data_IF_991658450197
#
_entry.id   IF_991658450197
#
_cell.length_a   1.000
_cell.length_b   1.000
_cell.length_c   1.000
_cell.angle_alpha   90.00
_cell.angle_beta   90.00
_cell.angle_gamma   90.00
#
_symmetry.space_group_name_H-M   'P 1'
#
loop_
_entity.id
_entity.type
_entity.pdbx_description
1 polymer ?
#
# COMPACT_ATOMS: atom_id res chain seq x y z
N UNK A 1 -55.82 16.98 28.13
CA UNK A 1 -55.40 16.90 26.26
C UNK A 1 -53.31 16.68 26.18
N UNK A 2 -52.61 15.84 27.02
CA UNK A 2 -51.22 16.14 26.98
C UNK A 2 -50.59 14.76 26.44
N UNK A 3 -51.81 13.76 26.14
CA UNK A 3 -51.48 12.03 25.69
C UNK A 3 -51.25 12.39 24.16
N UNK A 4 -51.63 13.38 23.65
CA UNK A 4 -51.51 13.31 22.24
C UNK A 4 -50.10 14.29 21.49
N UNK A 5 -49.40 15.13 22.51
CA UNK A 5 -48.73 15.47 22.29
C UNK A 5 -47.25 14.91 22.00
N UNK A 6 -47.37 13.76 22.50
CA UNK A 6 -45.68 12.74 23.09
C UNK A 6 -46.46 11.91 21.96
N UNK A 7 -47.07 11.23 20.92
CA UNK A 7 -47.09 10.52 19.84
C UNK A 7 -46.87 11.55 19.12
N UNK A 8 -46.87 12.61 18.87
CA UNK A 8 -46.42 13.94 17.84
C UNK A 8 -44.67 13.73 17.43
N UNK A 9 -44.28 14.18 19.08
CA UNK A 9 -42.78 14.18 19.22
C UNK A 9 -42.24 12.66 18.56
N UNK A 10 -42.51 11.74 19.24
CA UNK A 10 -41.56 10.63 18.95
C UNK A 10 -41.75 10.18 17.53
N UNK A 11 -42.81 10.84 16.71
CA UNK A 11 -42.69 10.56 15.06
C UNK A 11 -42.16 11.28 14.60
N UNK A 12 -41.86 12.53 15.17
CA UNK A 12 -40.62 13.95 14.55
C UNK A 12 -39.51 13.34 14.74
N UNK A 13 -39.32 12.53 16.11
CA UNK A 13 -38.02 11.93 16.45
C UNK A 13 -37.58 10.83 15.42
N UNK A 14 -38.26 9.88 14.93
CA UNK A 14 -38.45 9.11 14.16
C UNK A 14 -37.79 9.92 12.95
N UNK A 15 -38.68 10.54 12.62
CA UNK A 15 -38.65 11.20 10.84
C UNK A 15 -36.85 12.12 11.11
N UNK A 16 -36.42 12.64 12.43
CA UNK A 16 -35.11 13.11 12.74
C UNK A 16 -33.39 12.77 12.53
N UNK A 17 -33.94 11.09 12.69
CA UNK A 17 -33.29 9.97 13.28
C UNK A 17 -32.94 9.32 11.55
N UNK A 18 -34.20 9.37 10.44
CA UNK A 18 -33.89 8.93 9.44
C UNK A 18 -33.50 9.73 8.05
N UNK A 19 -33.42 11.10 8.88
CA UNK A 19 -32.38 12.28 7.80
C UNK A 19 -31.13 12.30 8.33
N UNK A 20 -30.66 10.87 9.05
CA UNK A 20 -28.97 10.29 9.12
C UNK A 20 -28.85 9.84 7.60
N UNK A 21 -29.09 10.38 6.59
CA UNK A 21 -28.54 9.56 5.62
C UNK A 21 -27.00 9.07 5.74
N UNK A 22 -26.39 7.84 4.94
CA UNK A 22 -25.53 7.56 5.36
C UNK A 22 -23.85 8.23 5.10
N UNK A 23 -23.71 9.55 5.55
CA UNK A 23 -22.58 10.13 5.50
C UNK A 23 -21.37 9.24 6.02
N UNK A 24 -21.80 7.69 6.62
CA UNK A 24 -20.48 6.81 6.84
C UNK A 24 -20.08 5.60 5.54
N UNK A 25 -21.01 6.03 4.39
CA UNK A 25 -21.03 4.81 3.27
C UNK A 25 -19.64 6.02 2.43
N UNK A 26 -19.04 6.93 3.02
CA UNK A 26 -17.76 7.42 1.72
C UNK A 26 -16.80 6.22 2.52
N UNK A 27 -16.54 5.49 1.52
CA UNK A 27 -14.87 5.05 1.55
C UNK A 27 -13.96 6.36 1.47
N UNK A 28 -12.74 6.36 2.35
CA UNK A 28 -12.01 7.28 2.07
C UNK A 28 -11.31 7.49 0.47
N UNK A 29 -11.81 8.80 -0.10
CA UNK A 29 -11.49 9.10 -1.73
C UNK A 29 -10.13 8.83 -1.68
N UNK A 30 -9.48 7.89 -2.46
CA UNK A 30 -7.79 7.80 -2.81
C UNK A 30 -7.58 8.57 -3.38
N UNK A 31 -5.91 8.92 -3.05
CA UNK A 31 -5.43 10.29 -3.75
C UNK A 31 -6.15 10.87 -4.99
N UNK A 32 -6.18 11.99 -5.30
CA UNK A 32 -7.03 12.68 -6.26
C UNK A 32 -5.82 13.48 -6.76
N UNK A 33 -4.35 13.85 -6.98
CA UNK A 33 -3.35 14.12 -7.48
C UNK A 33 -2.05 13.02 -7.63
N UNK A 34 -1.48 13.32 -8.38
CA UNK A 34 0.16 12.69 -8.35
C UNK A 34 0.91 13.06 -6.66
N UNK A 35 0.92 14.13 -6.50
CA UNK A 35 1.77 14.25 -5.52
C UNK A 35 0.89 13.80 -3.77
N UNK A 36 -0.28 13.79 -3.76
CA UNK A 36 -1.26 13.14 -3.23
C UNK A 36 -0.98 11.54 -3.11
N UNK A 37 -1.00 11.13 -4.21
CA UNK A 37 -0.23 9.78 -4.09
C UNK A 37 0.95 9.22 -4.00
N UNK A 38 1.63 10.15 -3.95
CA UNK A 38 2.90 9.92 -3.56
C UNK A 38 3.03 9.73 -1.90
N UNK A 39 2.19 11.35 -1.28
CA UNK A 39 2.14 11.04 -0.08
C UNK A 39 1.63 9.71 0.61
N UNK A 40 0.77 9.36 0.04
CA UNK A 40 -0.01 8.09 0.56
C UNK A 40 0.53 6.98 0.66
N UNK A 41 1.81 6.75 -1.05
CA UNK A 41 2.51 5.12 -0.68
C UNK A 41 3.76 5.39 -0.32
N UNK A 42 3.95 6.50 0.09
CA UNK A 42 5.18 7.26 1.65
C UNK A 42 4.47 6.92 2.63
N UNK A 43 3.25 7.23 3.16
CA UNK A 43 2.80 6.58 4.41
C UNK A 43 2.82 5.30 4.81
N UNK A 44 2.25 4.92 3.50
CA UNK A 44 2.23 3.39 4.02
C UNK A 44 3.37 2.74 3.73
N UNK A 45 4.49 3.06 3.50
CA UNK A 45 5.72 2.76 3.41
C UNK A 45 6.26 1.75 2.24
N UNK A 46 5.48 2.02 1.37
CA UNK A 46 5.58 1.17 -0.23
C UNK A 46 6.28 1.46 -1.15
N UNK A 47 5.98 3.08 -1.34
CA UNK A 47 7.46 4.17 -1.63
C UNK A 47 8.53 4.68 -0.96
N UNK A 48 9.54 4.64 -1.11
CA UNK A 48 10.67 5.85 -0.15
C UNK A 48 11.60 6.19 -1.40
N UNK A 49 12.11 7.62 -0.72
CA UNK A 49 12.56 8.69 -1.68
C UNK A 49 14.40 8.25 -1.27
N UNK A 50 14.99 8.84 -2.33
CA UNK A 50 16.27 8.36 -2.52
C UNK A 50 17.34 9.39 -0.83
N UNK A 51 18.69 9.19 -0.96
CA UNK A 51 19.08 9.27 -0.11
C UNK A 51 18.44 11.12 0.13
N UNK A 52 18.40 11.65 -1.09
CA UNK A 52 17.72 13.22 -0.66
C UNK A 52 16.52 13.37 -0.36
N UNK A 53 15.22 12.03 -0.07
CA UNK A 53 14.20 12.28 0.25
C UNK A 53 13.33 12.38 -0.71
N UNK A 54 13.46 11.91 -2.74
CA UNK A 54 13.29 12.25 -3.63
C UNK A 54 12.49 11.14 -4.61
N UNK A 55 11.45 11.10 -4.97
CA UNK A 55 10.80 9.79 -5.46
C UNK A 55 11.15 9.62 -6.40
N UNK A 56 11.93 10.67 -7.51
CA UNK A 56 12.22 11.18 -8.81
C UNK A 56 11.00 9.97 -9.94
N UNK A 57 9.77 10.18 -9.59
CA UNK A 57 8.14 9.75 -9.81
C UNK A 57 8.35 9.54 -11.71
N UNK A 58 9.10 10.69 -12.29
CA UNK A 58 9.18 10.69 -13.70
C UNK A 58 10.92 9.47 -14.10
N UNK A 59 11.70 8.82 -13.30
CA UNK A 59 12.69 7.84 -13.88
C UNK A 59 12.19 6.59 -13.89
N UNK A 60 12.78 6.24 -14.84
CA UNK A 60 12.56 4.46 -15.05
C UNK A 60 12.97 4.07 -13.43
N UNK A 61 11.93 2.96 -12.72
CA UNK A 61 12.48 2.65 -11.90
C UNK A 61 12.98 1.24 -11.51
N UNK A 62 14.02 1.00 -10.93
CA UNK A 62 14.61 -0.78 -11.19
C UNK A 62 13.45 -1.82 -10.68
N UNK A 63 14.47 -3.05 -11.22
CA UNK A 63 13.86 -4.10 -10.48
C UNK A 63 13.73 -4.37 -9.40
N UNK A 64 14.96 -3.80 -8.30
CA UNK A 64 14.63 -4.30 -7.28
C UNK A 64 13.83 -3.41 -6.46
N UNK A 65 13.50 -1.84 -6.94
CA UNK A 65 12.38 -0.91 -6.79
C UNK A 65 11.18 -1.73 -6.30
N UNK A 66 10.98 -2.27 -8.06
CA UNK A 66 9.96 -2.71 -8.32
C UNK A 66 9.45 -3.71 -6.86
N UNK A 67 10.38 -4.79 -7.23
CA UNK A 67 9.99 -5.88 -6.09
C UNK A 67 10.03 -5.08 -4.27
N UNK A 68 10.62 -4.11 -3.94
CA UNK A 68 10.15 -3.73 -2.50
C UNK A 68 8.47 -3.28 -2.94
N UNK A 69 8.21 -2.60 -4.01
CA UNK A 69 6.75 -1.90 -4.17
C UNK A 69 5.87 -2.83 -3.98
N UNK A 70 6.19 -4.23 -4.72
CA UNK A 70 4.93 -5.11 -4.95
C UNK A 70 5.27 -5.82 -3.45
N UNK A 71 6.28 -6.10 -2.73
CA UNK A 71 5.93 -6.70 -1.61
C UNK A 71 5.33 -5.93 -0.36
N UNK A 72 5.47 -4.65 -0.43
CA UNK A 72 5.04 -3.74 0.74
C UNK A 72 3.53 -3.69 0.10
N UNK A 73 3.20 -3.48 -1.17
CA UNK A 73 2.02 -3.51 -1.12
C UNK A 73 0.86 -4.36 -1.27
N UNK A 74 1.86 -5.51 -1.00
CA UNK A 74 1.09 -7.23 -0.52
C UNK A 74 1.10 -7.27 1.12
N UNK A 75 1.66 -5.95 2.01
CA UNK A 75 1.90 -5.71 3.31
C UNK A 75 3.00 -6.66 3.76
N UNK A 76 4.08 -6.94 3.29
CA UNK A 76 4.81 -7.86 3.67
C UNK A 76 6.24 -7.65 3.83
N UNK A 77 6.21 -6.29 3.63
CA UNK A 77 7.67 -5.45 4.00
C UNK A 77 8.38 -6.11 4.99
N UNK A 78 7.97 -6.35 6.13
CA UNK A 78 8.43 -6.27 7.76
C UNK A 78 9.25 -7.89 7.38
N UNK A 79 8.59 -8.86 6.64
CA UNK A 79 9.14 -9.97 6.31
C UNK A 79 10.44 -10.44 5.00
N UNK A 80 10.75 -9.24 4.33
CA UNK A 80 12.05 -9.11 3.76
C UNK A 80 13.45 -9.10 4.16
N UNK A 81 13.79 -8.60 5.42
CA UNK A 81 14.70 -8.44 6.18
C UNK A 81 15.11 -10.09 6.65
N UNK A 82 14.53 -10.61 6.66
CA UNK A 82 14.37 -12.32 7.39
C UNK A 82 14.89 -13.29 6.27
N UNK A 83 14.64 -12.80 4.95
CA UNK A 83 14.98 -13.39 3.55
C UNK A 83 16.33 -12.44 3.04
N UNK A 84 16.98 -11.53 3.31
CA UNK A 84 18.28 -11.31 2.78
C UNK A 84 19.49 -11.69 2.66
N UNK A 85 19.39 -12.80 3.32
CA UNK A 85 20.53 -14.03 3.43
C UNK A 85 20.25 -15.22 3.10
N UNK A 86 19.29 -15.36 2.54
CA UNK A 86 18.68 -16.53 1.86
C UNK A 86 18.22 -16.51 0.44
N UNK A 87 18.58 -15.34 -0.26
CA UNK A 87 18.42 -15.44 -1.84
C UNK A 87 18.74 -16.07 -2.68
N UNK A 88 17.86 -17.14 -3.68
CA UNK A 88 17.91 -17.62 -4.62
C UNK A 88 18.75 -16.96 -5.71
N UNK A 89 18.77 -15.99 -6.10
CA UNK A 89 19.29 -15.28 -7.64
C UNK A 89 20.91 -14.63 -7.06
N UNK A 90 21.98 -15.16 -7.54
CA UNK A 90 22.97 -15.40 -7.20
C UNK A 90 23.93 -13.60 -6.94
N UNK A 91 23.18 -12.79 -8.18
CA UNK A 91 22.81 -11.27 -8.59
C UNK A 91 22.43 -10.62 -7.71
N UNK A 92 21.65 -11.00 -6.59
CA UNK A 92 20.84 -10.32 -5.51
C UNK A 92 21.89 -10.62 -4.33
N UNK A 93 22.38 -11.61 -4.31
CA UNK A 93 22.82 -11.85 -3.12
C UNK A 93 24.14 -10.62 -2.20
N UNK A 94 23.54 -9.87 -1.07
CA UNK A 94 23.84 -8.67 -0.55
C UNK A 94 23.94 -7.41 -1.23
N UNK A 95 23.11 -7.46 -2.47
CA UNK A 95 21.82 -6.25 -2.62
C UNK A 95 21.05 -5.83 -1.50
N UNK A 96 20.78 -4.51 -1.59
CA UNK A 96 20.09 -3.64 -0.73
C UNK A 96 18.17 -4.37 -0.64
N UNK A 97 18.03 -4.82 -2.17
CA UNK A 97 16.72 -5.31 -2.47
C UNK A 97 16.71 -6.37 -2.11
N UNK A 98 18.00 -7.61 -1.54
CA UNK A 98 17.84 -9.06 -1.75
C UNK A 98 16.44 -9.62 -0.79
N UNK A 99 16.24 -9.06 0.04
CA UNK A 99 14.61 -9.78 0.79
C UNK A 99 13.81 -9.50 0.14
N UNK A 100 13.41 -8.23 -0.50
CA UNK A 100 12.26 -8.58 -1.25
C UNK A 100 11.99 -8.98 -2.28
N UNK A 101 12.93 -9.08 -3.23
CA UNK A 101 13.24 -10.14 -4.61
C UNK A 101 13.12 -11.21 -3.90
N UNK A 102 13.57 -11.95 -2.96
CA UNK A 102 13.18 -12.93 -2.84
C UNK A 102 12.03 -13.60 -2.01
N UNK A 103 11.32 -12.32 -1.33
CA UNK A 103 10.05 -12.62 -0.83
C UNK A 103 9.07 -12.45 -2.20
N UNK A 104 9.19 -11.46 -3.06
CA UNK A 104 8.38 -11.32 -3.91
C UNK A 104 8.68 -12.62 -5.39
N UNK A 105 9.25 -13.20 -5.05
CA UNK A 105 9.71 -14.65 -6.16
C UNK A 105 8.58 -15.38 -4.91
N UNK A 106 9.23 -15.99 -3.64
CA UNK A 106 8.29 -17.00 -3.35
C UNK A 106 6.99 -16.66 -3.32
N UNK A 107 6.71 -15.72 -2.99
CA UNK A 107 4.90 -15.20 -3.17
C UNK A 107 4.40 -15.20 -4.49
N UNK A 108 5.30 -15.00 -5.51
CA UNK A 108 4.72 -15.39 -7.04
C UNK A 108 4.45 -14.11 -7.94
N UNK A 109 4.72 -13.00 -6.85
CA UNK A 109 4.63 -11.79 -7.69
C UNK A 109 5.83 -11.40 -8.48
N UNK A 110 7.05 -11.87 -8.48
CA UNK A 110 8.11 -11.72 -9.33
C UNK A 110 8.59 -12.60 -9.80
N UNK A 111 9.45 -13.05 -10.82
CA UNK A 111 10.43 -13.58 -11.43
C UNK A 111 11.28 -13.10 -11.77
N UNK A 112 12.50 -14.01 -11.73
CA UNK A 112 14.01 -14.16 -11.86
C UNK A 112 13.93 -14.12 -13.82
N UNK A 113 15.03 -13.48 -14.07
CA UNK A 113 15.51 -13.79 -16.13
C UNK A 113 15.49 -15.10 -16.05
N UNK A 114 15.95 -15.98 -15.10
CA UNK A 114 16.24 -17.40 -15.18
C UNK A 114 16.45 -17.78 -13.92
N UNK A 115 16.63 -18.68 -13.55
CA UNK A 115 16.82 -19.91 -12.45
C UNK A 115 17.94 -19.13 -11.60
N UNK A 116 18.64 -18.56 -12.06
CA UNK A 116 19.96 -18.06 -10.90
C UNK A 116 20.31 -16.56 -10.60
N UNK A 117 19.40 -15.64 -12.01
CA UNK A 117 20.01 -14.08 -12.09
C UNK A 117 18.47 -13.30 -12.21
N UNK A 118 18.61 -12.59 -11.12
CA UNK A 118 17.38 -11.60 -11.09
C UNK A 118 17.50 -10.53 -11.98
N UNK A 119 18.22 -9.94 -12.28
CA UNK A 119 18.59 -8.52 -12.95
C UNK A 119 18.04 -7.03 -11.74
N UNK A 120 18.81 -6.93 -10.46
CA UNK A 120 18.01 -6.28 -9.72
C UNK A 120 17.89 -4.97 -10.21
N UNK A 121 19.10 -4.34 -10.94
CA UNK A 121 19.54 -2.72 -11.46
C UNK A 121 18.97 -2.31 -12.58
N UNK A 122 18.47 -3.36 -13.16
CA UNK A 122 17.90 -3.02 -14.50
C UNK A 122 15.97 -2.51 -15.01
#
# INVERSE_FOLDING_TARGET
>A
MLKRSWLATLVCLCLLISTLAPALAATPAGPSSQDEAIEFLKLYGIVQGDEYGRINADANITRAELAKIAVAANGQAELAPLLASAVRFADSRGHWGAGYIELGARMGLLRGRDANNFDPNA
#
